data_IF_591574563949
#
_entry.id   IF_591574563949
#
_cell.length_a   1.000
_cell.length_b   1.000
_cell.length_c   1.000
_cell.angle_alpha   90.00
_cell.angle_beta   90.00
_cell.angle_gamma   90.00
#
_symmetry.space_group_name_H-M   'P 1'
#
loop_
_entity.id
_entity.type
_entity.pdbx_description
1 polymer ?
#
# COMPACT_ATOMS: atom_id res chain seq x y z
N UNK A 1 14.69 52.51 105.31
CA UNK A 1 15.93 53.75 105.98
C UNK A 1 16.59 53.56 104.16
N UNK A 2 16.53 54.89 103.72
CA UNK A 2 17.65 55.12 102.73
C UNK A 2 17.64 54.55 101.42
N UNK A 3 17.66 55.60 100.11
CA UNK A 3 17.82 55.05 98.76
C UNK A 3 19.07 55.67 98.14
N UNK A 4 19.35 55.75 97.39
CA UNK A 4 20.37 56.45 95.95
C UNK A 4 21.69 55.56 96.09
N UNK A 5 22.41 55.39 94.65
CA UNK A 5 22.47 56.16 93.26
C UNK A 5 22.29 55.61 92.33
N UNK A 6 22.21 56.41 91.22
CA UNK A 6 22.45 56.67 89.85
C UNK A 6 24.00 56.08 89.22
N UNK A 7 24.32 55.73 88.21
CA UNK A 7 24.07 56.21 87.02
C UNK A 7 25.20 55.94 85.70
N UNK A 8 25.33 55.84 85.00
CA UNK A 8 26.28 55.90 83.46
C UNK A 8 27.52 54.46 83.72
N UNK A 9 28.41 54.40 82.60
CA UNK A 9 27.66 54.32 80.48
C UNK A 9 28.49 53.43 80.22
N UNK A 10 27.75 53.51 78.70
CA UNK A 10 28.59 52.40 77.61
C UNK A 10 29.39 53.44 77.34
N UNK A 11 30.50 52.32 76.42
CA UNK A 11 30.84 52.82 75.15
C UNK A 11 31.04 50.93 74.53
N UNK A 12 30.26 51.24 73.07
CA UNK A 12 30.73 50.04 72.40
C UNK A 12 32.05 49.55 71.34
N UNK A 13 32.15 48.41 71.13
CA UNK A 13 33.27 48.49 70.10
C UNK A 13 33.11 46.91 69.88
N UNK A 14 33.25 46.63 68.63
CA UNK A 14 33.90 46.01 67.41
C UNK A 14 34.05 43.95 68.32
N UNK A 15 33.64 43.41 67.61
CA UNK A 15 33.43 42.94 66.07
C UNK A 15 33.53 41.43 65.77
N UNK A 16 33.10 41.58 64.75
CA UNK A 16 32.96 40.25 63.57
C UNK A 16 32.04 39.16 64.43
N UNK A 17 30.70 39.15 63.48
CA UNK A 17 30.04 38.16 63.72
C UNK A 17 30.43 37.27 61.94
N UNK A 18 31.45 36.92 61.89
CA UNK A 18 32.18 36.09 61.15
C UNK A 18 31.01 35.32 60.23
N UNK A 19 30.90 35.66 58.59
CA UNK A 19 29.98 35.41 57.53
C UNK A 19 30.72 34.11 57.38
N UNK A 20 29.88 33.31 58.01
CA UNK A 20 28.93 31.99 58.01
C UNK A 20 27.80 32.43 57.05
N UNK A 21 28.10 32.51 55.50
CA UNK A 21 27.15 32.41 54.48
C UNK A 21 26.98 31.12 54.93
N UNK A 22 25.71 31.29 55.54
CA UNK A 22 25.04 29.86 55.33
C UNK A 22 24.92 29.15 53.64
N UNK A 23 25.68 27.94 53.58
CA UNK A 23 25.49 27.64 52.43
C UNK A 23 24.32 26.84 52.52
N UNK A 24 23.35 27.40 52.22
CA UNK A 24 21.57 26.71 51.74
C UNK A 24 21.61 25.71 51.16
N UNK A 25 22.27 24.85 51.47
CA UNK A 25 22.70 23.24 50.97
C UNK A 25 20.73 23.01 51.36
N UNK A 26 19.69 23.65 50.96
CA UNK A 26 18.37 23.10 51.28
C UNK A 26 17.64 23.99 50.43
N UNK A 27 18.12 23.69 48.70
CA UNK A 27 17.05 23.78 47.82
C UNK A 27 16.80 22.24 47.46
N UNK A 28 16.87 21.48 47.96
CA UNK A 28 15.50 20.00 47.84
C UNK A 28 14.46 20.73 48.04
N UNK A 29 13.72 21.36 46.94
CA UNK A 29 12.50 21.59 46.81
C UNK A 29 11.90 20.29 46.75
N UNK A 30 11.09 19.95 47.64
CA UNK A 30 10.71 19.02 48.01
C UNK A 30 9.54 18.12 46.89
N UNK A 31 9.86 17.39 45.85
CA UNK A 31 9.52 17.40 44.85
C UNK A 31 8.49 16.08 44.89
N UNK A 32 7.28 16.51 45.59
CA UNK A 32 6.29 15.29 45.71
C UNK A 32 5.98 14.08 45.00
N UNK A 33 6.22 13.61 44.79
CA UNK A 33 6.49 11.96 44.20
C UNK A 33 4.88 11.77 43.42
N UNK A 34 4.52 12.20 42.30
CA UNK A 34 2.89 11.93 42.02
C UNK A 34 2.46 10.45 42.61
N UNK A 35 1.08 10.42 42.57
CA UNK A 35 0.66 9.53 43.66
C UNK A 35 0.54 7.97 42.47
N UNK A 36 1.03 7.14 42.78
CA UNK A 36 1.38 5.73 41.66
C UNK A 36 0.25 5.52 40.72
N UNK A 37 -1.16 5.95 41.18
CA UNK A 37 -2.20 5.55 40.32
C UNK A 37 -2.12 6.97 39.00
N UNK A 38 -1.35 8.27 39.24
CA UNK A 38 -1.31 9.25 38.43
C UNK A 38 -0.46 8.38 37.51
N UNK A 39 0.37 8.20 38.03
CA UNK A 39 2.25 7.92 37.30
C UNK A 39 1.64 6.36 36.41
N UNK A 40 0.61 5.47 37.04
CA UNK A 40 0.10 4.47 36.17
C UNK A 40 -1.08 4.83 34.94
N UNK A 41 -1.59 5.64 35.27
CA UNK A 41 -2.51 6.59 34.41
C UNK A 41 -2.20 7.39 32.87
N UNK A 42 -1.53 8.01 33.61
CA UNK A 42 -0.17 8.68 32.57
C UNK A 42 0.65 8.03 31.30
N UNK A 43 1.09 6.86 32.17
CA UNK A 43 1.95 5.56 31.65
C UNK A 43 0.80 4.99 30.14
N UNK A 44 -0.25 4.60 31.07
CA UNK A 44 -1.47 3.55 29.90
C UNK A 44 -1.80 5.10 29.08
N UNK A 45 -1.75 6.07 29.56
CA UNK A 45 -2.21 7.47 28.11
C UNK A 45 -1.07 7.26 27.29
N UNK A 46 -0.18 7.81 27.42
CA UNK A 46 1.00 7.62 26.57
C UNK A 46 0.81 6.35 25.68
N UNK A 47 0.65 5.26 26.28
CA UNK A 47 0.67 3.80 25.57
C UNK A 47 -0.96 3.51 24.45
N UNK A 48 -1.79 4.36 25.11
CA UNK A 48 -2.79 4.40 24.31
C UNK A 48 -3.09 5.30 23.12
N UNK A 49 -2.47 6.47 23.37
CA UNK A 49 -2.07 7.62 22.06
C UNK A 49 -0.96 7.08 21.52
N UNK A 50 0.38 6.13 21.52
CA UNK A 50 1.39 5.21 20.95
C UNK A 50 0.66 4.35 19.71
N UNK A 51 -0.61 3.84 20.76
CA UNK A 51 -1.05 2.21 19.96
C UNK A 51 -2.34 3.15 18.74
N UNK A 52 -2.87 4.63 19.30
CA UNK A 52 -4.04 5.01 18.30
C UNK A 52 -2.90 5.89 17.00
N UNK A 53 -1.35 6.28 17.32
CA UNK A 53 -1.08 6.77 16.13
C UNK A 53 -0.45 5.45 15.05
N UNK A 54 -0.07 4.20 15.96
CA UNK A 54 0.50 3.11 15.40
C UNK A 54 -0.71 2.84 14.20
N UNK A 55 -2.47 2.39 15.25
CA UNK A 55 -3.22 2.28 14.00
C UNK A 55 -3.45 2.96 13.21
N UNK A 56 -3.54 4.24 13.56
CA UNK A 56 -3.88 4.82 11.95
C UNK A 56 -3.25 4.87 10.88
N UNK A 57 -1.71 4.20 11.03
CA UNK A 57 -0.26 3.99 9.74
C UNK A 57 -1.01 2.78 9.66
N UNK A 58 -1.87 1.87 9.69
CA UNK A 58 -1.84 0.72 9.82
C UNK A 58 -2.63 0.54 7.49
N UNK A 59 -2.04 0.03 7.04
CA UNK A 59 -3.17 -0.33 5.85
C UNK A 59 -4.14 -1.66 5.78
N UNK A 60 -4.73 -1.70 4.85
CA UNK A 60 -5.71 -2.79 4.78
C UNK A 60 -5.20 -4.07 4.60
N UNK A 61 -5.37 -5.38 5.45
CA UNK A 61 -4.37 -6.50 4.62
C UNK A 61 -4.83 -6.61 3.55
N UNK A 62 -5.92 -6.95 2.63
CA UNK A 62 -6.88 -6.99 1.74
C UNK A 62 -5.81 -6.56 0.64
N UNK A 63 -6.40 -5.11 0.98
CA UNK A 63 -5.67 -4.25 -0.43
C UNK A 63 -4.44 -3.30 -0.58
N UNK A 64 -4.25 -3.35 0.78
CA UNK A 64 -3.21 -2.79 0.83
C UNK A 64 -2.78 -1.69 1.02
N UNK A 65 -1.71 -0.64 0.59
CA UNK A 65 -1.26 0.85 -0.22
C UNK A 65 -1.21 0.85 -1.24
N UNK A 66 -2.19 1.89 -2.29
CA UNK A 66 -1.97 1.78 -3.68
C UNK A 66 -0.31 1.85 -4.15
N UNK A 67 0.13 0.90 -4.83
CA UNK A 67 1.45 1.74 -5.62
C UNK A 67 1.27 1.31 -6.80
N UNK A 68 2.37 1.72 -7.72
CA UNK A 68 2.46 1.93 -8.86
C UNK A 68 1.83 0.75 -10.14
N UNK A 69 2.37 -0.79 -9.25
CA UNK A 69 2.44 -1.96 -9.71
C UNK A 69 0.35 -2.42 -9.61
N UNK A 70 0.07 -1.89 -8.06
CA UNK A 70 -1.32 -2.26 -7.66
C UNK A 70 -2.42 -1.40 -9.05
N UNK A 71 -2.02 0.12 -9.52
CA UNK A 71 -2.43 0.76 -9.93
C UNK A 71 -2.45 0.84 -11.90
N UNK A 72 -1.50 0.16 -11.87
CA UNK A 72 -1.62 -0.61 -13.21
C UNK A 72 -2.25 -1.69 -13.71
N UNK A 73 -2.87 -2.69 -12.89
CA UNK A 73 -3.72 -3.81 -12.65
C UNK A 73 -5.05 -3.36 -13.02
N UNK A 74 -5.71 -3.98 -14.40
CA UNK A 74 -7.06 -3.30 -14.73
C UNK A 74 -8.32 -3.88 -13.93
N UNK A 75 -9.53 -3.24 -13.69
CA UNK A 75 -10.14 -3.50 -12.90
C UNK A 75 -11.56 -3.87 -13.89
N UNK A 76 -12.61 -4.93 -14.07
CA UNK A 76 -13.81 -4.77 -14.84
C UNK A 76 -14.90 -3.88 -14.82
N UNK A 77 -14.75 -2.81 -13.21
CA UNK A 77 -15.72 -2.08 -13.53
C UNK A 77 -15.48 -0.55 -14.03
N UNK A 78 -13.63 -0.56 -14.05
CA UNK A 78 -13.74 0.77 -14.62
C UNK A 78 -13.35 0.31 -15.93
N UNK A 79 -13.47 -1.10 -17.08
CA UNK A 79 -13.30 -0.67 -18.43
C UNK A 79 -14.55 -0.95 -18.95
N UNK A 80 -15.87 -1.01 -18.02
CA UNK A 80 -17.06 -0.52 -18.92
C UNK A 80 -17.61 0.62 -18.04
N UNK A 81 -17.44 1.27 -17.33
CA UNK A 81 -17.26 2.51 -17.07
C UNK A 81 -16.96 3.62 -18.13
N UNK A 82 -15.84 3.43 -18.34
CA UNK A 82 -15.14 4.12 -19.11
C UNK A 82 -15.63 3.91 -20.75
N UNK A 83 -16.27 2.51 -21.19
CA UNK A 83 -16.41 2.69 -22.51
C UNK A 83 -18.32 3.16 -22.47
N UNK A 84 -18.65 3.15 -21.49
CA UNK A 84 -20.62 4.46 -21.73
C UNK A 84 -20.13 5.70 -21.98
N UNK A 85 -19.12 6.25 -21.17
CA UNK A 85 -18.40 7.81 -21.16
C UNK A 85 -18.30 8.12 -22.75
N UNK A 86 -17.92 7.43 -23.50
CA UNK A 86 -17.80 7.86 -24.60
C UNK A 86 -19.07 7.69 -25.43
N UNK A 87 -19.49 9.02 -25.80
CA UNK A 87 -20.79 9.76 -26.73
C UNK A 87 -19.99 10.15 -27.34
N UNK A 88 -18.25 10.43 -27.71
CA UNK A 88 -17.79 11.11 -28.90
C UNK A 88 -16.51 10.23 -29.28
N UNK A 89 -16.04 9.60 -30.60
CA UNK A 89 -15.21 9.49 -31.00
C UNK A 89 -13.34 9.90 -30.92
N UNK A 90 -13.28 10.90 -29.78
CA UNK A 90 -12.00 11.34 -30.49
C UNK A 90 -11.45 12.10 -28.99
N UNK A 91 -10.44 11.74 -28.55
CA UNK A 91 -9.70 12.64 -27.47
C UNK A 91 -10.16 11.73 -25.48
N UNK A 92 -9.41 10.55 -26.39
CA UNK A 92 -8.52 9.92 -25.12
C UNK A 92 -7.02 10.23 -25.06
N UNK A 93 -6.30 11.40 -25.66
CA UNK A 93 -4.99 11.38 -25.40
C UNK A 93 -4.23 10.95 -24.70
N UNK A 94 -4.35 9.96 -24.33
CA UNK A 94 -3.77 8.47 -23.02
C UNK A 94 -1.66 8.37 -23.79
N UNK A 95 -1.22 9.67 -23.48
CA UNK A 95 0.46 8.99 -23.14
C UNK A 95 0.90 7.79 -23.53
N UNK A 96 1.10 7.38 -24.48
CA UNK A 96 1.56 5.86 -24.72
C UNK A 96 0.63 4.73 -24.96
N UNK A 97 -0.55 4.75 -26.04
CA UNK A 97 -1.36 3.93 -26.07
C UNK A 97 -0.78 2.47 -26.36
N UNK A 98 -0.54 1.79 -25.05
CA UNK A 98 -0.17 0.22 -24.99
C UNK A 98 -1.69 -0.18 -24.88
N UNK A 99 -2.35 -0.42 -25.97
CA UNK A 99 -3.77 -1.06 -26.20
C UNK A 99 -3.79 -2.20 -26.13
N UNK A 100 -4.01 -2.44 -24.38
CA UNK A 100 -4.00 -4.10 -23.66
C UNK A 100 -4.79 -5.02 -24.70
N UNK A 101 -4.21 -5.84 -25.11
CA UNK A 101 -5.00 -6.91 -25.96
C UNK A 101 -5.39 -8.27 -25.12
N UNK A 102 -6.58 -8.59 -25.25
CA UNK A 102 -6.99 -10.13 -25.11
C UNK A 102 -6.01 -11.44 -25.81
N UNK A 103 -6.41 -12.57 -25.36
CA UNK A 103 -5.98 -13.39 -25.84
C UNK A 103 -3.89 -13.56 -26.04
N UNK A 104 -3.42 -12.98 -24.85
CA UNK A 104 -2.04 -13.01 -24.97
C UNK A 104 -1.64 -12.26 -26.15
N UNK A 105 -1.78 -11.62 -27.23
CA UNK A 105 -1.16 -11.67 -28.39
C UNK A 105 -0.22 -10.81 -27.69
N UNK A 106 1.23 -11.02 -28.39
CA UNK A 106 2.34 -10.67 -28.02
C UNK A 106 2.27 -9.05 -29.02
N UNK A 107 3.55 -8.13 -29.10
CA UNK A 107 3.74 -7.35 -30.42
C UNK A 107 4.09 -7.72 -31.22
N UNK A 108 4.90 -8.72 -31.70
CA UNK A 108 4.83 -9.38 -32.91
C UNK A 108 3.88 -10.07 -33.16
N UNK A 109 2.98 -10.28 -32.85
CA UNK A 109 1.88 -11.30 -33.14
C UNK A 109 0.81 -10.07 -33.35
N UNK A 110 0.49 -9.21 -32.80
CA UNK A 110 -0.03 -7.74 -33.36
C UNK A 110 0.36 -6.44 -34.58
N UNK A 111 1.76 -6.75 -34.23
CA UNK A 111 2.02 -6.01 -35.71
C UNK A 111 1.44 -7.03 -37.37
N UNK A 112 2.19 -8.12 -36.80
CA UNK A 112 1.56 -9.45 -38.01
C UNK A 112 -0.03 -9.52 -38.41
N UNK A 113 -0.65 -9.12 -37.45
CA UNK A 113 -2.37 -9.77 -37.37
C UNK A 113 -2.61 -8.12 -37.94
N UNK A 114 -2.38 -6.92 -37.69
CA UNK A 114 -2.56 -6.14 -38.25
C UNK A 114 -2.06 -4.55 -39.09
N UNK A 115 -0.72 -4.95 -39.92
CA UNK A 115 0.40 -4.37 -40.46
C UNK A 115 0.25 -5.43 -41.71
N UNK A 116 1.66 -6.72 -40.92
CA UNK A 116 1.90 -7.32 -42.23
C UNK A 116 0.77 -7.60 -42.96
N UNK A 117 -0.22 -8.70 -42.47
CA UNK A 117 -1.31 -9.57 -42.81
C UNK A 117 -2.05 -9.02 -43.91
N UNK A 118 -2.47 -7.59 -43.18
CA UNK A 118 -3.51 -6.86 -44.25
C UNK A 118 -2.78 -6.29 -45.60
N UNK A 119 -1.71 -5.92 -45.38
CA UNK A 119 -0.99 -5.65 -46.46
C UNK A 119 -0.50 -6.66 -47.50
N UNK A 120 -0.27 -7.97 -47.35
CA UNK A 120 -0.27 -9.19 -48.39
C UNK A 120 -1.03 -9.15 -48.57
N UNK A 121 -2.47 -9.05 -47.95
CA UNK A 121 -3.58 -9.46 -48.50
C UNK A 121 -3.76 -8.63 -49.85
N UNK A 122 -3.87 -7.44 -49.62
CA UNK A 122 -3.87 -5.85 -50.32
C UNK A 122 -3.32 -6.40 -51.85
N UNK A 123 -1.76 -7.08 -52.00
CA UNK A 123 -0.58 -6.99 -52.60
C UNK A 123 -1.48 -8.25 -53.72
N UNK A 124 -1.56 -9.33 -53.28
CA UNK A 124 -2.06 -10.74 -53.60
C UNK A 124 -3.65 -10.32 -54.72
N UNK A 125 -4.70 -9.71 -54.04
CA UNK A 125 -5.80 -9.87 -54.11
C UNK A 125 -6.65 -8.17 -54.97
N UNK A 126 -7.40 -8.38 -55.15
CA UNK A 126 -8.34 -7.03 -56.01
C UNK A 126 -9.03 -6.53 -54.85
N UNK A 127 -8.87 -6.25 -53.61
CA UNK A 127 -9.50 -6.03 -52.71
C UNK A 127 -9.58 -4.73 -52.45
N UNK A 128 -10.28 -3.75 -52.05
CA UNK A 128 -10.47 -2.14 -52.29
C UNK A 128 -9.53 -2.49 -50.51
N UNK A 129 -8.81 -1.54 -50.58
CA UNK A 129 -8.57 -0.75 -49.27
C UNK A 129 -8.96 -0.83 -47.93
N UNK A 130 -9.87 0.24 -48.61
CA UNK A 130 -10.96 0.88 -47.19
C UNK A 130 -11.95 -0.62 -46.78
N UNK A 131 -12.11 -1.18 -47.10
CA UNK A 131 -12.65 -2.89 -46.86
C UNK A 131 -11.63 -3.47 -46.00
N UNK A 132 -10.96 -3.90 -46.30
CA UNK A 132 -9.15 -4.37 -45.70
C UNK A 132 -9.24 -3.55 -43.98
N UNK A 133 -9.43 -2.11 -44.12
CA UNK A 133 -9.32 -1.38 -43.22
C UNK A 133 -9.98 -1.45 -42.00
N UNK A 134 -11.65 -1.90 -42.77
CA UNK A 134 -12.25 -1.85 -41.70
C UNK A 134 -12.62 -3.41 -40.97
N UNK A 135 -12.06 -4.27 -41.77
CA UNK A 135 -11.92 -5.97 -41.42
C UNK A 135 -10.42 -5.57 -39.88
N UNK A 136 -9.81 -5.21 -40.69
CA UNK A 136 -8.21 -4.60 -39.36
C UNK A 136 -9.12 -4.00 -38.06
N UNK A 137 -10.28 -3.11 -38.46
CA UNK A 137 -10.60 -2.53 -37.69
C UNK A 137 -11.62 -2.89 -36.42
N UNK A 138 -12.61 -3.56 -37.38
CA UNK A 138 -13.50 -4.38 -36.56
C UNK A 138 -12.24 -6.07 -35.65
N UNK A 139 -11.58 -6.31 -35.85
CA UNK A 139 -10.43 -7.18 -35.38
C UNK A 139 -9.80 -6.55 -34.54
N UNK A 140 -9.50 -5.24 -34.34
CA UNK A 140 -8.50 -4.46 -33.12
C UNK A 140 -10.33 -4.60 -32.11
N UNK A 141 -11.15 -4.43 -32.52
CA UNK A 141 -12.71 -3.87 -31.41
C UNK A 141 -12.64 -4.97 -30.58
N UNK A 142 -12.38 -6.95 -31.62
CA UNK A 142 -12.96 -8.29 -31.10
C UNK A 142 -11.37 -8.34 -29.88
N UNK A 143 -11.02 -8.24 -30.43
CA UNK A 143 -8.92 -8.46 -29.88
C UNK A 143 -8.88 -7.57 -28.39
N UNK A 144 -9.69 -6.29 -28.50
CA UNK A 144 -9.69 -5.34 -27.56
C UNK A 144 -10.10 -5.67 -25.84
N UNK A 145 -8.87 -5.38 -25.42
CA UNK A 145 -9.34 -6.00 -23.81
C UNK A 145 -10.49 -5.16 -23.08
N UNK A 146 -11.28 -4.26 -23.80
CA UNK A 146 -12.54 -3.23 -23.64
C UNK A 146 -13.80 -4.52 -23.50
N UNK A 147 -14.13 -5.72 -24.72
CA UNK A 147 -14.74 -6.56 -24.77
C UNK A 147 -14.00 -7.98 -24.43
N UNK A 148 -13.27 -7.71 -23.19
CA UNK A 148 -13.08 -8.90 -23.11
C UNK A 148 -13.92 -9.32 -21.71
N UNK A 149 -14.24 -10.53 -21.30
CA UNK A 149 -14.27 -10.92 -19.97
C UNK A 149 -13.71 -10.90 -19.02
N UNK A 150 -14.43 -10.93 -17.60
CA UNK A 150 -13.73 -10.34 -16.57
C UNK A 150 -12.63 -11.40 -16.38
N UNK A 151 -12.68 -13.06 -16.60
CA UNK A 151 -11.34 -13.63 -16.77
C UNK A 151 -10.30 -13.42 -17.72
N UNK A 152 -10.57 -12.89 -19.19
CA UNK A 152 -9.87 -11.90 -19.69
C UNK A 152 -8.74 -11.11 -18.85
N UNK A 153 -9.69 -10.09 -18.82
CA UNK A 153 -9.00 -8.76 -17.67
C UNK A 153 -7.44 -9.76 -16.35
N UNK A 154 -8.63 -10.31 -15.79
CA UNK A 154 -7.44 -11.06 -14.82
C UNK A 154 -6.14 -11.91 -15.60
N UNK A 155 -6.62 -12.03 -16.46
CA UNK A 155 -5.31 -13.21 -17.17
C UNK A 155 -3.92 -12.11 -17.55
N UNK A 156 -5.20 -10.91 -18.49
CA UNK A 156 -3.51 -9.79 -18.51
C UNK A 156 -3.28 -9.36 -17.57
N UNK A 157 -3.97 -9.18 -15.83
CA UNK A 157 -3.72 -8.84 -15.09
C UNK A 157 -2.58 -9.86 -14.40
N UNK A 158 -2.47 -10.99 -14.46
CA UNK A 158 -1.53 -12.25 -13.90
C UNK A 158 -0.37 -12.09 -14.92
N UNK A 159 -0.39 -11.76 -16.46
CA UNK A 159 0.66 -11.55 -16.91
C UNK A 159 1.46 -10.29 -16.58
N UNK A 160 1.30 -8.97 -16.42
CA UNK A 160 1.49 -7.95 -15.55
C UNK A 160 2.29 -8.21 -14.18
N UNK A 161 1.76 -9.09 -13.81
CA UNK A 161 2.42 -9.28 -12.40
C UNK A 161 3.58 -10.38 -13.13
N UNK A 162 3.52 -10.94 -13.82
CA UNK A 162 5.25 -12.31 -14.07
C UNK A 162 5.38 -11.74 -14.72
N UNK A 163 5.83 -10.27 -15.73
CA UNK A 163 6.45 -9.04 -16.25
C UNK A 163 7.29 -8.88 -14.82
N UNK A 164 6.34 -8.07 -14.21
CA UNK A 164 7.33 -7.26 -13.21
C UNK A 164 8.27 -7.63 -11.93
N UNK A 165 7.75 -8.97 -11.98
CA UNK A 165 8.06 -9.57 -10.14
C UNK A 165 9.30 -11.08 -10.78
N UNK A 166 9.13 -10.89 -12.06
CA UNK A 166 9.79 -12.33 -12.65
C UNK A 166 11.10 -11.77 -12.12
N UNK A 167 12.40 -12.92 -11.84
CA UNK A 167 13.33 -12.69 -12.00
C UNK A 167 14.54 -13.26 -13.19
N UNK A 168 13.89 -13.75 -13.78
CA UNK A 168 14.36 -13.92 -15.52
C UNK A 168 12.88 -14.34 -16.19
N UNK A 169 13.75 -14.87 -17.74
CA UNK A 169 12.72 -14.97 -18.20
C UNK A 169 12.04 -16.13 -18.11
N UNK A 170 10.75 -16.50 -18.31
CA UNK A 170 9.72 -17.70 -18.02
C UNK A 170 9.72 -17.55 -16.56
N UNK A 171 10.13 -16.86 -15.45
CA UNK A 171 10.15 -17.30 -14.26
C UNK A 171 8.61 -17.20 -13.74
N UNK A 172 7.91 -18.67 -13.83
CA UNK A 172 6.33 -18.60 -12.69
C UNK A 172 6.43 -19.16 -11.55
N UNK A 173 7.48 -19.93 -10.96
CA UNK A 173 7.51 -20.08 -9.61
C UNK A 173 8.35 -19.45 -8.14
N UNK A 174 8.66 -18.51 -8.66
CA UNK A 174 8.75 -17.57 -7.62
C UNK A 174 8.44 -17.51 -6.93
N UNK A 175 8.38 -17.00 -5.29
CA UNK A 175 7.43 -16.40 -4.65
C UNK A 175 6.84 -15.12 -4.44
N UNK A 176 7.53 -14.65 -5.12
CA UNK A 176 7.44 -13.08 -5.35
C UNK A 176 6.45 -12.64 -6.41
N UNK A 177 6.30 -13.94 -7.31
CA UNK A 177 6.04 -13.87 -8.92
C UNK A 177 4.68 -14.52 -8.21
N UNK A 178 4.23 -15.46 -7.52
CA UNK A 178 3.25 -16.25 -6.69
C UNK A 178 2.25 -15.29 -5.95
N UNK A 179 2.92 -14.05 -5.23
CA UNK A 179 2.40 -13.58 -4.47
C UNK A 179 1.92 -12.36 -5.20
N UNK A 180 2.29 -11.66 -6.05
CA UNK A 180 2.32 -10.75 -7.39
C UNK A 180 0.90 -11.62 -7.51
N UNK A 181 0.59 -12.40 -8.54
CA UNK A 181 -0.57 -13.15 -9.22
C UNK A 181 -1.65 -13.73 -8.34
N UNK A 182 -1.39 -13.74 -7.16
CA UNK A 182 -2.60 -13.60 -5.54
C UNK A 182 -3.10 -12.20 -5.38
N UNK A 183 -1.83 -11.38 -5.22
CA UNK A 183 -2.89 -9.85 -5.34
C UNK A 183 -3.57 -9.51 -6.56
N UNK A 184 -3.51 -9.95 -7.94
CA UNK A 184 -4.19 -9.62 -8.90
C UNK A 184 -5.98 -10.54 -8.79
N UNK A 185 -5.50 -11.53 -8.19
CA UNK A 185 -6.58 -11.80 -7.79
C UNK A 185 -7.70 -11.72 -6.86
N UNK A 186 -6.61 -11.45 -5.66
CA UNK A 186 -7.72 -10.86 -4.45
C UNK A 186 -8.26 -9.53 -4.99
N UNK A 187 -7.48 -8.55 -5.52
CA UNK A 187 -8.04 -7.53 -5.94
C UNK A 187 -9.33 -7.76 -7.05
N UNK A 188 -9.31 -8.27 -7.70
CA UNK A 188 -10.31 -8.42 -9.11
C UNK A 188 -11.50 -9.36 -7.95
N UNK A 189 -11.51 -10.06 -7.39
CA UNK A 189 -12.82 -10.58 -6.74
C UNK A 189 -13.22 -9.40 -5.61
N UNK A 190 -12.11 -8.91 -4.77
CA UNK A 190 -13.02 -8.25 -3.45
C UNK A 190 -13.38 -7.19 -4.36
N UNK A 191 -13.37 -6.48 -5.49
CA UNK A 191 -14.17 -5.84 -6.47
C UNK A 191 -15.31 -6.25 -6.82
N UNK A 192 -15.46 -7.38 -7.33
CA UNK A 192 -16.90 -8.35 -7.47
C UNK A 192 -17.61 -8.44 -5.58
N UNK A 193 -16.87 -8.65 -4.62
CA UNK A 193 -17.47 -8.77 -3.33
C UNK A 193 -18.49 -7.17 -3.17
N UNK A 194 -17.10 -6.56 -3.06
CA UNK A 194 -17.81 -5.12 -3.18
C UNK A 194 -19.46 -4.65 -3.52
N UNK A 195 -19.37 -5.19 -4.90
CA UNK A 195 -20.54 -5.02 -5.13
C UNK A 195 -21.92 -5.81 -4.73
N UNK A 196 -21.35 -7.07 -4.81
CA UNK A 196 -22.20 -8.78 -3.75
C UNK A 196 -21.95 -8.70 -2.46
N UNK A 197 -22.38 -8.10 -1.55
CA UNK A 197 -22.01 -8.05 0.09
C UNK A 197 -22.84 -9.53 0.56
N UNK A 198 -23.96 -9.94 0.00
CA UNK A 198 -24.45 -11.82 0.46
C UNK A 198 -23.94 -12.58 -0.22
N UNK A 199 -22.65 -12.43 -1.12
CA UNK A 199 -22.05 -13.88 -1.21
C UNK A 199 -21.19 -14.45 -0.43
N UNK A 200 -21.54 -14.86 0.05
CA UNK A 200 -20.50 -15.79 1.32
C UNK A 200 -19.37 -17.05 0.80
N UNK A 201 -20.00 -17.74 -0.11
CA UNK A 201 -18.90 -18.68 -0.95
C UNK A 201 -17.72 -17.61 -1.15
N UNK A 202 -17.72 -17.01 -2.24
CA UNK A 202 -16.58 -16.04 -2.67
C UNK A 202 -15.75 -15.22 -1.11
N UNK A 203 -16.71 -14.86 -0.45
CA UNK A 203 -15.77 -13.93 0.57
C UNK A 203 -15.10 -14.80 1.33
N UNK A 204 -15.33 -16.12 1.48
CA UNK A 204 -14.48 -17.64 2.17
C UNK A 204 -13.12 -17.69 1.24
N UNK A 205 -13.84 -17.77 -0.15
CA UNK A 205 -12.91 -17.58 -1.23
C UNK A 205 -11.36 -16.51 -1.63
N UNK A 206 -11.83 -15.43 -1.01
CA UNK A 206 -11.05 -14.38 -0.71
C UNK A 206 -10.02 -14.45 0.47
N UNK A 207 -10.88 -15.10 1.31
CA UNK A 207 -10.62 -15.08 2.88
C UNK A 207 -8.69 -16.24 2.55
N UNK A 208 -9.36 -17.19 1.66
CA UNK A 208 -8.37 -18.16 1.74
C UNK A 208 -7.30 -17.38 0.69
N UNK A 209 -7.35 -16.71 -0.62
CA UNK A 209 -6.05 -16.42 -1.30
C UNK A 209 -5.22 -15.19 -0.61
N UNK A 210 -5.95 -14.18 0.11
CA UNK A 210 -5.08 -13.69 1.53
C UNK A 210 -4.12 -13.94 2.25
N UNK A 211 -5.04 -15.58 3.05
CA UNK A 211 -3.80 -16.48 3.47
C UNK A 211 -3.12 -17.23 2.84
N UNK A 212 -3.65 -17.43 1.86
CA UNK A 212 -2.18 -18.47 0.51
C UNK A 212 -0.99 -17.33 0.53
N UNK A 213 -1.55 -15.80 0.30
CA UNK A 213 -0.37 -14.96 -0.04
C UNK A 213 0.56 -14.76 0.82
N UNK A 214 -0.29 -14.75 2.14
CA UNK A 214 0.69 -14.34 3.58
C UNK A 214 1.84 -15.80 3.95
N UNK A 215 1.00 -16.96 3.76
CA UNK A 215 2.09 -18.00 3.65
C UNK A 215 3.11 -17.83 2.84
N UNK A 216 3.13 -17.52 1.35
CA UNK A 216 4.13 -17.48 0.43
C UNK A 216 4.71 -16.37 0.65
N UNK A 217 4.51 -15.10 1.49
CA UNK A 217 5.15 -13.87 1.90
C UNK A 217 6.27 -14.42 3.09
N UNK A 218 5.83 -15.28 3.76
CA UNK A 218 6.23 -15.68 5.25
C UNK A 218 7.53 -16.63 4.71
N UNK A 219 6.97 -17.27 3.65
CA UNK A 219 8.12 -18.65 3.32
C UNK A 219 9.32 -17.42 2.57
N UNK A 220 8.84 -16.51 1.52
CA UNK A 220 10.46 -15.33 1.05
C UNK A 220 10.98 -14.44 2.29
N UNK A 221 10.22 -14.28 3.32
CA UNK A 221 11.38 -13.61 4.60
C UNK A 221 11.80 -14.40 4.78
N UNK A 222 11.28 -15.89 5.46
CA UNK A 222 12.76 -17.02 6.01
C UNK A 222 14.00 -17.18 4.56
N UNK A 223 13.49 -17.01 3.29
CA UNK A 223 14.47 -17.03 2.16
C UNK A 223 15.18 -16.33 2.36
N UNK A 224 14.91 -14.82 1.97
CA UNK A 224 15.34 -13.50 2.03
C UNK A 224 15.00 -12.12 2.17
N UNK A 225 15.59 -12.00 3.47
CA UNK A 225 14.89 -10.24 3.73
C UNK A 225 15.22 -9.44 3.05
N UNK A 226 15.75 -9.19 2.06
CA UNK A 226 15.96 -8.10 1.02
C UNK A 226 14.96 -8.12 -0.33
N UNK A 227 14.59 -9.42 -0.38
CA UNK A 227 13.79 -9.96 -1.13
C UNK A 227 12.14 -9.92 -0.69
N UNK A 228 12.19 -9.70 0.27
CA UNK A 228 11.07 -9.79 1.35
C UNK A 228 10.39 -8.40 1.19
N UNK A 229 11.46 -7.47 1.63
CA UNK A 229 11.20 -6.08 1.57
C UNK A 229 10.58 -5.23 0.34
N UNK A 230 11.64 -5.83 -0.45
CA UNK A 230 11.22 -5.49 -1.90
C UNK A 230 9.94 -6.01 -1.98
N UNK A 231 9.26 -6.79 -2.13
CA UNK A 231 8.41 -7.46 -2.72
C UNK A 231 7.26 -6.67 -2.20
N UNK A 232 7.32 -6.38 -0.74
CA UNK A 232 6.42 -5.65 0.08
C UNK A 232 6.02 -4.90 -0.07
N UNK A 233 7.37 -3.82 -0.76
CA UNK A 233 6.97 -2.10 -1.33
C UNK A 233 6.53 -2.05 -2.57
N UNK A 234 6.97 -3.13 -3.52
CA UNK A 234 5.92 -3.27 -5.00
C UNK A 234 4.56 -3.56 -4.87
N UNK A 235 3.88 -4.54 -3.50
CA UNK A 235 2.74 -4.76 -3.98
C UNK A 235 2.01 -4.18 -3.08
N UNK A 236 3.07 -2.76 -2.62
CA UNK A 236 2.25 -1.84 -0.94
C UNK A 236 1.74 -2.72 0.06
N UNK A 237 1.98 -3.77 0.52
CA UNK A 237 2.25 -4.47 1.70
C UNK A 237 2.58 -4.12 3.34
N UNK A 238 2.22 -3.82 4.60
CA UNK A 238 2.70 -3.67 5.45
C UNK A 238 3.53 -5.25 5.83
N UNK A 239 4.77 -4.70 6.81
CA UNK A 239 5.28 -6.31 7.16
C UNK A 239 4.29 -6.55 8.44
N UNK A 240 3.38 -5.85 9.04
CA UNK A 240 2.44 -6.42 10.42
C UNK A 240 1.53 -7.00 9.53
N UNK A 241 0.99 -6.47 8.10
CA UNK A 241 -0.35 -7.07 7.71
C UNK A 241 0.06 -8.71 7.47
N UNK A 242 1.53 -9.09 7.67
CA UNK A 242 1.73 -10.58 7.35
C UNK A 242 2.28 -11.35 8.09
N UNK A 243 3.00 -10.62 9.11
CA UNK A 243 3.45 -11.41 10.43
C UNK A 243 2.52 -11.42 11.70
N UNK A 244 1.34 -10.93 11.61
CA UNK A 244 0.41 -11.09 12.56
C UNK A 244 -0.82 -12.02 12.17
N UNK A 245 -1.53 -12.53 12.79
CA UNK A 245 -2.94 -13.64 12.44
C UNK A 245 -3.82 -12.25 11.68
N UNK A 246 -4.09 -12.44 10.49
CA UNK A 246 -5.03 -12.12 9.40
C UNK A 246 -6.17 -12.51 10.05
N UNK A 247 -6.97 -11.41 10.35
CA UNK A 247 -8.62 -11.31 10.37
C UNK A 247 -9.40 -10.09 9.77
N UNK A 248 -9.82 -11.42 8.59
CA UNK A 248 -10.95 -10.44 7.91
C UNK A 248 -12.26 -10.98 7.69
#
# INVERSE_FOLDING_TARGET
MFSYYKRYLFPSSNKLFTTLKARLFHTTTLIQKSHPREIKRRNIAKKISKLQQENSKRSNVITGIPTPFTNSLLRPSQIYTSANSTSSPSTLSLSENKQYRNFFLDGKDEEFLFKIAPDIIIENSTTEPEKELGRVQILKNLTGLHNASSKGILLHNIQLAIKEFARKEGDTGSAEVQAAVWTAKILNLYEHIKNNHKDKHNYRALRYMVHKRQRILKYLKTQSLERYFTCLKKLGLDQKSIEGEIVI
#
